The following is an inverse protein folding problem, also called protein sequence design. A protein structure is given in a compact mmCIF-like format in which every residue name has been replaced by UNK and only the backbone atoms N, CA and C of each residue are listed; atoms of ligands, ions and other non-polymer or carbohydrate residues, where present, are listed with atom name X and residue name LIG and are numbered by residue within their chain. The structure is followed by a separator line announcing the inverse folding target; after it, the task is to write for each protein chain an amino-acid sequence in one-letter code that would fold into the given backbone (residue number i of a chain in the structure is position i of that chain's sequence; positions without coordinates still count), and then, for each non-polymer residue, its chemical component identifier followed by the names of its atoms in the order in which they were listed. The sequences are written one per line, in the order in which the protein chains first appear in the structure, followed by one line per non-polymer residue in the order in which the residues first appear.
data_IF_944933013425
#
_entry.id   IF_944933013425
#
_cell.length_a   1.000
_cell.length_b   1.000
_cell.length_c   1.000
_cell.angle_alpha   90.00
_cell.angle_beta   90.00
_cell.angle_gamma   90.00
#
_symmetry.space_group_name_H-M   'P 1'
#
loop_
_entity.id
_entity.type
_entity.pdbx_description
1 polymer ?
#
# COMPACT_ATOMS: atom_id res chain seq x y z
N UNK A 1 -13.19 55.34 -47.40
CA UNK A 1 -12.04 54.85 -47.37
C UNK A 1 -11.11 55.09 -45.50
N UNK A 2 -11.01 54.14 -44.99
CA UNK A 2 -10.60 52.45 -44.78
C UNK A 2 -11.21 52.08 -44.13
N UNK A 3 -12.08 50.87 -43.56
CA UNK A 3 -11.64 49.97 -42.71
C UNK A 3 -10.94 49.94 -41.59
N UNK A 4 -11.19 49.33 -40.91
CA UNK A 4 -9.95 48.70 -39.97
C UNK A 4 -10.75 47.29 -39.65
N UNK A 5 -10.15 46.47 -39.60
CA UNK A 5 -10.50 44.90 -39.35
C UNK A 5 -9.50 44.52 -38.21
N UNK A 6 -9.72 44.27 -37.06
CA UNK A 6 -9.54 43.75 -35.78
C UNK A 6 -8.10 42.57 -36.37
N UNK A 7 -7.02 42.71 -35.79
CA UNK A 7 -6.37 41.77 -35.64
C UNK A 7 -6.26 40.39 -34.84
N UNK A 8 -7.22 39.91 -34.97
CA UNK A 8 -7.44 38.60 -34.42
C UNK A 8 -6.88 37.74 -34.32
N UNK A 9 -6.02 36.89 -33.64
CA UNK A 9 -5.39 36.21 -32.54
C UNK A 9 -4.92 35.06 -33.88
N UNK A 10 -3.42 35.22 -34.66
CA UNK A 10 -2.31 34.50 -34.82
C UNK A 10 -2.08 33.43 -34.37
N UNK A 11 -2.53 33.68 -32.39
CA UNK A 11 -1.96 32.59 -31.75
C UNK A 11 -1.92 30.96 -32.01
N UNK A 12 -3.62 30.81 -32.85
CA UNK A 12 -4.28 29.69 -33.12
C UNK A 12 -3.54 29.24 -34.63
N UNK A 13 -2.98 29.05 -35.25
CA UNK A 13 -2.16 28.29 -36.37
C UNK A 13 -0.72 27.63 -35.77
N UNK A 14 -0.89 26.89 -34.88
CA UNK A 14 0.32 25.74 -34.75
C UNK A 14 0.19 25.21 -35.84
N UNK A 15 1.34 25.47 -36.29
CA UNK A 15 2.20 24.47 -37.84
C UNK A 15 3.16 23.58 -37.19
N UNK A 16 2.77 22.27 -37.42
CA UNK A 16 2.91 20.90 -36.70
C UNK A 16 4.79 20.63 -37.04
N UNK A 17 5.27 21.27 -37.71
CA UNK A 17 6.85 21.55 -38.00
C UNK A 17 8.17 21.71 -37.65
N UNK A 18 7.76 22.63 -36.45
CA UNK A 18 8.99 23.41 -35.08
C UNK A 18 9.21 22.16 -34.09
N UNK A 19 9.79 22.04 -33.40
CA UNK A 19 10.62 20.99 -32.67
C UNK A 19 9.80 22.23 -31.22
N UNK A 20 8.77 22.33 -30.72
CA UNK A 20 7.64 22.49 -29.76
C UNK A 20 8.90 23.45 -28.39
N UNK A 21 9.33 24.28 -28.33
CA UNK A 21 10.38 24.97 -27.21
C UNK A 21 9.34 25.02 -26.19
N UNK A 22 8.60 24.04 -25.31
CA UNK A 22 8.41 24.23 -24.31
C UNK A 22 9.16 25.70 -23.60
N UNK A 23 8.05 26.09 -22.74
CA UNK A 23 8.97 27.01 -22.10
C UNK A 23 9.56 26.22 -20.45
N UNK A 24 10.64 26.04 -21.07
CA UNK A 24 11.94 25.60 -19.49
C UNK A 24 11.35 25.71 -18.48
N UNK A 25 10.55 24.96 -17.51
CA UNK A 25 10.73 24.65 -15.99
C UNK A 25 11.95 25.34 -15.59
N UNK A 26 11.85 26.40 -14.84
CA UNK A 26 12.65 26.57 -13.93
C UNK A 26 13.79 25.59 -13.26
N UNK A 27 15.08 25.55 -13.68
CA UNK A 27 15.74 23.89 -12.72
C UNK A 27 16.15 24.48 -11.91
N UNK A 28 15.66 23.61 -10.80
CA UNK A 28 16.19 24.07 -9.28
C UNK A 28 17.46 23.58 -9.17
N UNK A 29 18.16 25.36 -8.63
CA UNK A 29 19.19 25.20 -8.51
C UNK A 29 19.57 24.36 -7.16
N UNK A 30 20.32 22.91 -7.76
CA UNK A 30 20.55 22.08 -6.55
C UNK A 30 21.88 21.11 -6.64
N UNK A 31 22.68 20.45 -6.09
CA UNK A 31 23.64 20.02 -6.45
C UNK A 31 23.50 18.65 -7.05
N UNK A 32 22.42 17.86 -7.35
CA UNK A 32 21.43 16.62 -8.34
C UNK A 32 21.31 17.21 -9.58
N UNK A 33 21.06 18.66 -9.88
CA UNK A 33 20.86 19.60 -11.15
C UNK A 33 21.92 19.75 -11.83
N UNK A 34 23.60 19.67 -11.48
CA UNK A 34 24.44 20.43 -12.09
C UNK A 34 25.25 19.53 -12.84
N UNK A 35 25.36 18.17 -13.03
CA UNK A 35 25.63 17.20 -13.77
C UNK A 35 24.47 16.90 -15.08
N UNK A 36 25.16 16.75 -16.11
CA UNK A 36 24.69 16.96 -17.38
C UNK A 36 23.75 15.32 -17.85
N UNK A 37 24.07 14.39 -16.72
CA UNK A 37 23.93 12.78 -16.99
C UNK A 37 22.99 13.08 -16.14
N UNK A 38 22.84 13.92 -14.83
CA UNK A 38 21.65 13.68 -14.12
C UNK A 38 20.27 15.12 -14.74
N UNK A 39 21.06 15.90 -15.17
CA UNK A 39 19.96 16.63 -15.52
C UNK A 39 19.23 16.22 -16.93
N UNK A 40 19.71 15.13 -18.02
CA UNK A 40 19.18 14.66 -18.55
C UNK A 40 18.21 13.03 -18.43
N UNK A 41 18.30 12.73 -17.26
CA UNK A 41 17.55 11.76 -16.66
C UNK A 41 16.38 12.49 -15.85
N UNK A 42 16.62 13.64 -15.05
CA UNK A 42 15.49 14.21 -14.58
C UNK A 42 14.49 14.66 -15.63
N UNK A 43 15.25 14.96 -16.77
CA UNK A 43 13.83 15.95 -17.62
C UNK A 43 13.70 14.34 -18.58
N UNK A 44 14.21 13.25 -18.41
CA UNK A 44 13.40 12.60 -19.29
C UNK A 44 12.21 11.89 -18.08
N UNK A 45 12.29 11.51 -16.94
CA UNK A 45 11.52 11.59 -15.82
C UNK A 45 10.57 12.60 -15.48
N UNK A 46 10.44 13.86 -15.95
CA UNK A 46 9.96 14.27 -15.77
C UNK A 46 8.60 14.76 -17.14
N UNK A 47 9.12 14.47 -18.03
CA UNK A 47 8.27 13.97 -19.03
C UNK A 47 7.50 12.65 -19.25
N UNK A 48 8.29 12.15 -18.73
CA UNK A 48 7.40 10.68 -18.40
C UNK A 48 6.23 10.65 -17.31
N UNK A 49 6.80 11.45 -16.37
CA UNK A 49 5.86 11.90 -15.32
C UNK A 49 4.74 12.70 -15.81
N UNK A 50 4.77 13.85 -16.54
CA UNK A 50 3.89 14.28 -17.26
C UNK A 50 2.97 13.79 -18.24
N UNK A 51 3.51 12.88 -18.88
CA UNK A 51 2.82 11.92 -19.99
C UNK A 51 1.86 11.14 -19.23
N UNK A 52 2.36 10.41 -18.06
CA UNK A 52 1.65 9.69 -17.21
C UNK A 52 0.72 10.25 -16.46
N UNK A 53 0.54 11.46 -16.24
CA UNK A 53 -0.41 12.34 -15.42
C UNK A 53 -1.82 12.79 -16.54
N UNK A 54 -1.40 13.05 -17.78
CA UNK A 54 -2.17 13.21 -19.47
C UNK A 54 -3.16 12.00 -19.29
N UNK A 55 -2.36 10.77 -18.81
CA UNK A 55 -3.32 9.11 -19.26
C UNK A 55 -4.37 9.17 -17.91
N UNK A 56 -4.31 9.66 -16.83
CA UNK A 56 -5.20 9.76 -15.63
C UNK A 56 -5.47 8.80 -15.19
N UNK A 57 -3.92 7.73 -15.11
CA UNK A 57 -4.54 6.46 -14.69
C UNK A 57 -4.70 6.69 -12.96
N UNK A 58 -5.74 6.03 -12.40
CA UNK A 58 -6.01 5.76 -11.27
C UNK A 58 -4.76 4.80 -10.63
N UNK A 59 -4.91 4.88 -9.37
CA UNK A 59 -3.88 3.77 -8.41
C UNK A 59 -4.69 2.80 -7.98
N UNK A 60 -3.65 1.62 -8.96
CA UNK A 60 -5.11 0.27 -8.69
C UNK A 60 -4.64 -0.12 -7.45
N UNK A 61 -4.16 -0.03 -6.42
CA UNK A 61 -4.56 -0.54 -5.21
C UNK A 61 -3.34 -1.66 -4.76
N UNK A 62 -3.75 -2.22 -3.62
CA UNK A 62 -2.59 -3.39 -3.56
C UNK A 62 -3.33 -4.98 -4.36
N UNK A 63 -2.60 -5.69 -4.49
CA UNK A 63 -2.98 -6.72 -4.46
C UNK A 63 -3.73 -7.45 -3.94
N UNK A 64 -3.38 -7.33 -2.64
CA UNK A 64 -4.16 -8.07 -1.79
C UNK A 64 -5.77 -7.50 -1.27
N UNK A 65 -5.43 -6.23 -1.50
CA UNK A 65 -6.95 -5.79 -1.81
C UNK A 65 -7.80 -6.38 -3.07
N UNK A 66 -7.03 -6.30 -4.42
CA UNK A 66 -8.06 -7.01 -5.32
C UNK A 66 -8.70 -8.42 -4.67
N UNK A 67 -8.28 -9.37 -4.18
CA UNK A 67 -9.05 -10.75 -4.08
C UNK A 67 -9.78 -10.30 -2.62
N UNK A 68 -9.43 -9.72 -2.19
CA UNK A 68 -10.84 -9.05 -1.14
C UNK A 68 -11.61 -9.38 -1.60
N UNK A 69 -12.14 -8.04 -2.37
CA UNK A 69 -13.42 -7.97 -2.78
C UNK A 69 -14.51 -9.91 -2.74
N UNK A 70 -13.35 -10.61 -3.85
CA UNK A 70 -14.38 -11.93 -4.34
C UNK A 70 -14.13 -12.29 -2.84
N UNK A 71 -12.71 -12.65 -2.09
CA UNK A 71 -12.67 -13.78 -0.58
C UNK A 71 -13.41 -13.41 0.19
N UNK A 72 -13.36 -11.65 0.50
CA UNK A 72 -14.27 -10.92 1.65
C UNK A 72 -15.56 -10.83 1.31
N UNK A 73 -15.87 -9.81 0.60
CA UNK A 73 -17.07 -9.66 0.43
C UNK A 73 -18.37 -10.34 -0.68
N UNK A 74 -17.55 -11.09 -0.86
CA UNK A 74 -19.08 -12.21 -1.44
C UNK A 74 -18.58 -13.75 -1.00
N UNK A 75 -17.28 -14.20 -0.69
CA UNK A 75 -17.30 -15.27 0.13
C UNK A 75 -17.74 -15.54 1.19
N UNK A 76 -18.16 -16.15 2.04
CA UNK A 76 -18.70 -16.39 3.30
C UNK A 76 -17.35 -17.25 4.09
N UNK A 77 -16.83 -17.66 3.46
CA UNK A 77 -15.17 -18.72 4.26
C UNK A 77 -14.76 -18.03 5.25
N UNK A 78 -14.36 -16.98 5.27
CA UNK A 78 -13.84 -16.39 6.51
C UNK A 78 -14.87 -15.31 7.65
N UNK A 79 -16.25 -15.75 7.22
CA UNK A 79 -16.98 -15.40 8.35
C UNK A 79 -17.88 -16.38 9.24
N UNK A 80 -17.72 -17.22 7.75
CA UNK A 80 -18.88 -18.66 8.51
C UNK A 80 -17.90 -19.52 9.39
N UNK A 81 -18.59 -19.43 10.95
CA UNK A 81 -18.18 -20.57 11.97
C UNK A 81 -19.20 -21.67 12.77
N UNK A 82 -18.37 -22.62 12.98
CA UNK A 82 -19.46 -23.25 13.50
C UNK A 82 -18.89 -23.15 15.31
N UNK A 83 -20.75 -23.68 15.67
CA UNK A 83 -20.79 -23.58 17.31
C UNK A 83 -21.61 -22.15 17.78
N UNK A 84 -21.14 -21.41 18.79
CA UNK A 84 -21.57 -20.37 19.49
C UNK A 84 -20.28 -19.27 19.81
N UNK A 85 -20.70 -18.56 19.37
CA UNK A 85 -19.32 -17.03 19.40
C UNK A 85 -20.12 -16.03 20.30
N UNK A 86 -19.86 -15.19 20.92
CA UNK A 86 -20.41 -13.79 21.32
C UNK A 86 -18.79 -13.08 21.58
N UNK A 87 -18.77 -11.67 20.89
CA UNK A 87 -18.34 -10.76 20.90
C UNK A 87 -18.90 -9.49 21.72
N UNK A 88 -17.69 -9.23 22.55
CA UNK A 88 -18.35 -8.30 23.45
C UNK A 88 -17.30 -7.10 23.26
N UNK A 89 -17.56 -6.07 22.27
CA UNK A 89 -16.82 -5.44 21.81
C UNK A 89 -16.77 -4.06 22.79
N UNK A 90 -16.11 -3.32 23.64
CA UNK A 90 -16.23 -1.98 24.00
C UNK A 90 -15.09 -0.79 23.74
N UNK A 91 -15.91 0.04 22.86
CA UNK A 91 -15.14 1.08 22.46
C UNK A 91 -15.21 2.13 23.82
N UNK A 92 -13.80 2.75 23.72
CA UNK A 92 -13.03 3.79 25.33
C UNK A 92 -13.59 4.88 24.36
N UNK A 93 -12.75 5.78 23.00
CA UNK A 93 -12.63 6.34 22.69
C UNK A 93 -12.62 6.38 21.09
N UNK A 94 -13.22 7.58 20.54
CA UNK A 94 -13.42 7.38 19.20
C UNK A 94 -12.02 8.12 18.14
N UNK A 95 -11.50 8.84 18.56
CA UNK A 95 -10.02 9.67 18.57
C UNK A 95 -9.40 9.96 19.86
N UNK A 96 -8.07 8.92 19.43
CA UNK A 96 -7.59 8.29 19.16
C UNK A 96 -8.66 6.85 19.32
N UNK A 97 -8.92 6.51 18.26
CA UNK A 97 -9.83 5.14 18.11
C UNK A 97 -9.06 3.67 19.28
N UNK A 98 -9.75 3.27 20.25
CA UNK A 98 -9.26 2.61 21.74
C UNK A 98 -10.43 1.93 21.57
N UNK A 99 -10.17 0.61 21.42
CA UNK A 99 -11.50 -0.70 22.04
C UNK A 99 -10.53 -1.87 22.18
N UNK A 100 -11.58 -2.23 23.50
CA UNK A 100 -11.26 -3.82 23.56
C UNK A 100 -12.61 -4.58 23.58
N UNK A 101 -12.42 -6.10 22.74
CA UNK A 101 -12.70 -7.13 22.40
C UNK A 101 -12.48 -8.21 23.24
N UNK A 102 -13.70 -9.22 23.68
CA UNK A 102 -13.56 -10.48 24.29
C UNK A 102 -14.31 -11.21 23.78
N UNK A 103 -13.97 -12.19 22.96
CA UNK A 103 -14.38 -13.25 22.16
C UNK A 103 -14.09 -14.48 23.34
N UNK A 104 -15.50 -15.06 23.13
CA UNK A 104 -15.78 -16.29 23.50
C UNK A 104 -16.06 -17.07 22.62
N UNK A 105 -16.17 -18.12 22.77
CA UNK A 105 -16.45 -18.79 21.42
C UNK A 105 -16.53 -20.98 21.74
N UNK A 106 -17.51 -21.71 21.64
CA UNK A 106 -17.41 -22.85 22.22
C UNK A 106 -18.35 -23.88 20.47
N UNK A 107 -17.43 -25.09 20.72
CA UNK A 107 -17.84 -25.93 19.90
C UNK A 107 -17.38 -25.31 18.25
N UNK A 108 -16.41 -25.21 18.18
CA UNK A 108 -15.46 -24.87 17.39
C UNK A 108 -14.00 -25.63 17.11
N UNK A 109 -13.17 -25.97 16.28
CA UNK A 109 -11.83 -26.07 16.59
C UNK A 109 -10.85 -25.34 16.15
N UNK A 110 -11.27 -24.36 15.27
CA UNK A 110 -10.51 -23.24 15.05
C UNK A 110 -10.65 -21.99 15.58
N UNK A 111 -11.32 -21.46 16.47
CA UNK A 111 -11.42 -20.49 17.46
C UNK A 111 -11.39 -20.89 18.81
N UNK A 112 -10.29 -20.22 19.43
CA UNK A 112 -10.37 -20.38 21.16
C UNK A 112 -11.37 -19.85 21.77
N UNK A 113 -11.51 -20.55 22.56
CA UNK A 113 -12.46 -20.82 23.68
C UNK A 113 -12.96 -19.36 24.39
N UNK A 114 -11.49 -19.10 24.26
CA UNK A 114 -11.64 -17.16 25.00
C UNK A 114 -10.21 -16.45 24.16
N UNK A 115 -10.77 -15.57 23.78
CA UNK A 115 -9.59 -14.52 22.61
C UNK A 115 -9.69 -13.01 23.30
N UNK A 116 -9.24 -12.18 23.73
CA UNK A 116 -8.33 -10.96 24.52
C UNK A 116 -7.85 -10.27 23.07
N UNK A 117 -8.98 -8.94 22.35
CA UNK A 117 -8.18 -8.14 21.74
C UNK A 117 -8.03 -6.76 21.96
N UNK A 118 -7.25 -6.07 21.96
CA UNK A 118 -7.28 -4.80 22.13
C UNK A 118 -6.79 -4.23 20.67
N UNK A 119 -7.25 -2.96 20.36
CA UNK A 119 -7.67 -2.54 19.11
C UNK A 119 -6.84 -0.90 19.87
N UNK A 120 -5.77 -0.32 19.32
CA UNK A 120 -5.51 1.09 19.02
C UNK A 120 -5.58 1.99 17.86
N UNK A 121 -5.80 2.27 17.58
CA UNK A 121 -5.47 3.45 16.12
C UNK A 121 -5.97 4.73 16.09
N UNK A 122 -4.90 5.50 15.54
CA UNK A 122 -4.79 6.25 15.51
C UNK A 122 -4.56 6.78 13.68
N UNK A 123 -4.41 8.51 13.31
CA UNK A 123 -4.24 8.50 11.89
C UNK A 123 -3.31 7.84 11.36
N UNK A 124 -1.67 8.06 11.45
CA UNK A 124 -0.67 6.84 11.03
C UNK A 124 -0.22 5.83 11.82
N UNK A 125 -1.22 5.82 12.72
CA UNK A 125 -0.62 4.13 13.54
C UNK A 125 -1.55 3.50 13.82
N UNK A 126 -1.89 1.91 13.65
CA UNK A 126 -2.58 1.10 13.72
C UNK A 126 -2.04 0.23 14.79
N UNK A 127 -2.68 -0.36 15.66
CA UNK A 127 -1.77 -1.86 16.71
C UNK A 127 -3.27 -2.38 16.78
N UNK A 128 -2.74 -3.38 16.75
CA UNK A 128 -3.58 -4.67 17.22
C UNK A 128 -3.31 -5.79 18.18
N UNK A 129 -3.83 -6.06 19.21
CA UNK A 129 -3.10 -7.64 20.25
C UNK A 129 -3.95 -8.09 19.80
N UNK A 130 -3.98 -9.15 20.12
CA UNK A 130 -4.66 -10.41 20.74
C UNK A 130 -4.67 -11.46 21.47
N UNK A 131 -4.75 -11.95 22.57
CA UNK A 131 -4.38 -12.86 23.20
C UNK A 131 -5.08 -14.41 23.29
N UNK A 132 -4.46 -15.50 23.03
CA UNK A 132 -5.86 -16.64 23.62
C UNK A 132 -5.43 -17.31 25.00
N UNK A 133 -6.31 -18.11 25.05
CA UNK A 133 -6.63 -18.81 26.13
C UNK A 133 -5.07 -19.64 26.31
N UNK A 134 -4.79 -20.38 25.71
CA UNK A 134 -2.96 -21.13 25.61
C UNK A 134 -1.93 -19.97 25.39
N UNK A 135 -1.98 -18.89 25.84
CA UNK A 135 -0.67 -17.71 25.97
C UNK A 135 -0.29 -17.80 24.11
N UNK A 136 -1.24 -17.62 23.53
CA UNK A 136 -0.36 -17.74 22.01
C UNK A 136 -0.79 -16.02 21.93
N UNK A 137 0.18 -15.30 21.40
CA UNK A 137 -0.22 -13.53 21.26
C UNK A 137 0.30 -13.61 19.89
N UNK A 138 -0.96 -12.72 18.76
CA UNK A 138 -1.05 -12.05 18.08
C UNK A 138 -1.00 -10.61 17.46
N UNK A 139 0.06 -10.10 17.33
CA UNK A 139 0.42 -8.34 17.16
C UNK A 139 0.23 -8.26 15.93
N UNK A 140 -0.16 -7.09 15.75
CA UNK A 140 -0.42 -6.72 14.26
C UNK A 140 -0.33 -4.88 14.74
N UNK A 141 1.22 -4.21 13.75
CA UNK A 141 1.54 -2.81 14.39
C UNK A 141 1.55 -2.29 12.39
N UNK A 142 0.66 -1.45 12.42
CA UNK A 142 0.52 -0.86 10.95
C UNK A 142 1.22 0.73 11.18
N UNK A 143 1.89 1.51 10.34
CA UNK A 143 2.43 2.42 10.76
C UNK A 143 2.55 3.09 8.81
N UNK A 144 2.19 4.37 9.28
CA UNK A 144 1.80 5.06 7.74
C UNK A 144 2.96 6.35 7.89
N UNK A 145 4.11 5.88 7.06
CA UNK A 145 5.34 7.33 7.02
C UNK A 145 4.73 8.39 6.40
N UNK A 146 3.64 7.84 5.03
CA UNK A 146 3.07 9.10 4.54
C UNK A 146 2.26 8.45 4.23
N UNK A 147 0.90 8.74 3.35
CA UNK A 147 0.05 8.47 3.27
C UNK A 147 -0.07 7.11 1.96
N UNK A 148 0.86 7.51 0.92
CA UNK A 148 1.29 6.47 0.46
C UNK A 148 2.56 5.62 0.64
N UNK A 149 2.97 5.29 1.95
CA UNK A 149 4.01 4.70 2.42
C UNK A 149 3.51 3.84 3.18
N UNK A 150 3.21 2.62 4.31
CA UNK A 150 2.86 1.89 4.86
C UNK A 150 3.89 0.70 5.51
N UNK A 151 4.35 0.56 6.32
CA UNK A 151 4.90 -0.59 6.86
C UNK A 151 3.61 -1.54 8.02
N UNK A 152 4.07 -2.51 7.89
CA UNK A 152 3.28 -3.56 8.98
C UNK A 152 3.43 -4.50 9.54
N UNK A 153 3.92 -4.72 10.34
CA UNK A 153 4.36 -5.64 11.26
C UNK A 153 3.53 -6.32 12.16
N UNK A 154 3.53 -8.01 11.41
CA UNK A 154 3.25 -8.81 12.14
C UNK A 154 3.74 -9.70 12.64
N UNK A 155 3.27 -10.22 14.50
CA UNK A 155 3.70 -11.33 15.19
C UNK A 155 3.10 -12.28 15.53
N UNK A 156 2.98 -13.25 15.62
CA UNK A 156 2.67 -14.60 15.83
C UNK A 156 3.17 -15.55 17.06
N UNK A 157 3.10 -15.70 18.01
CA UNK A 157 3.67 -16.26 19.10
C UNK A 157 2.53 -17.78 19.32
N UNK A 158 2.71 -18.71 18.74
CA UNK A 158 1.99 -19.55 19.13
C UNK A 158 2.70 -20.62 20.10
N UNK A 159 2.33 -21.16 21.31
CA UNK A 159 2.62 -21.84 22.10
C UNK A 159 2.81 -23.30 21.54
N UNK A 160 4.42 -23.97 21.71
CA UNK A 160 4.79 -24.96 21.34
C UNK A 160 4.89 -25.01 19.23
N UNK A 161 4.58 -23.73 18.70
CA UNK A 161 4.90 -23.36 17.00
C UNK A 161 5.89 -22.42 17.11
N UNK A 162 6.71 -22.38 15.82
CA UNK A 162 8.21 -21.35 16.03
C UNK A 162 7.25 -20.42 15.72
N UNK A 163 7.66 -18.83 16.36
CA UNK A 163 7.55 -17.67 15.71
C UNK A 163 7.37 -17.05 14.94
N UNK A 164 6.09 -16.88 14.19
CA UNK A 164 6.32 -16.21 13.00
C UNK A 164 6.41 -15.11 12.81
N UNK A 165 7.27 -13.89 12.25
CA UNK A 165 7.32 -12.62 12.40
C UNK A 165 7.24 -12.10 10.37
N UNK A 166 6.32 -11.83 10.26
CA UNK A 166 6.21 -11.21 9.48
C UNK A 166 6.37 -9.66 8.99
N UNK A 167 7.17 -9.05 8.44
CA UNK A 167 7.48 -7.61 8.12
C UNK A 167 6.62 -7.43 6.29
N UNK A 168 6.38 -6.13 6.21
CA UNK A 168 5.14 -6.06 5.02
C UNK A 168 5.27 -4.25 4.52
N UNK A 169 6.14 -3.90 3.52
CA UNK A 169 6.48 -2.39 3.50
C UNK A 169 5.49 -2.15 2.41
N UNK A 170 4.28 -1.60 2.14
CA UNK A 170 3.06 -1.11 1.06
C UNK A 170 3.86 0.21 0.85
N UNK A 171 4.19 0.69 -0.09
CA UNK A 171 4.34 1.35 -1.08
C UNK A 171 3.21 1.84 -2.34
N UNK A 172 2.02 3.00 -2.23
CA UNK A 172 1.59 3.19 -3.30
C UNK A 172 1.75 4.52 -3.82
N UNK A 173 2.31 4.87 -5.36
CA UNK A 173 2.21 5.28 -5.79
C UNK A 173 1.21 5.47 -6.55
N UNK A 174 1.28 6.53 -7.60
CA UNK A 174 0.23 7.00 -8.27
C UNK A 174 -0.61 6.14 -9.42
N UNK A 175 0.81 5.70 -9.68
CA UNK A 175 0.32 4.67 -11.31
C UNK A 175 0.99 3.19 -10.83
N UNK A 176 1.53 2.82 -9.85
CA UNK A 176 1.98 1.50 -9.05
C UNK A 176 1.62 1.44 -7.90
N UNK A 177 1.71 0.42 -7.44
CA UNK A 177 1.64 -0.20 -5.94
C UNK A 177 2.94 -1.04 -5.78
N UNK A 178 4.20 -1.15 -5.50
CA UNK A 178 4.72 -2.18 -4.69
C UNK A 178 5.11 -2.76 -3.05
N UNK A 179 4.38 -3.70 -3.20
CA UNK A 179 4.38 -4.72 -1.54
C UNK A 179 5.80 -5.71 -1.18
N UNK A 180 6.83 -5.26 -0.39
CA UNK A 180 7.37 -6.31 -0.21
C UNK A 180 7.28 -6.70 1.13
N UNK A 181 6.90 -8.60 0.95
CA UNK A 181 6.79 -8.90 2.47
C UNK A 181 7.66 -9.97 2.66
N UNK A 182 8.09 -9.75 3.95
CA UNK A 182 9.82 -10.83 4.65
C UNK A 182 8.51 -11.93 5.79
N UNK A 183 9.04 -12.74 5.49
CA UNK A 183 8.18 -14.10 6.28
C UNK A 183 9.42 -14.65 7.25
N UNK A 184 10.01 -14.53 8.66
CA UNK A 184 10.51 -14.58 9.27
C UNK A 184 12.09 -14.61 8.89
N UNK A 185 12.62 -13.11 9.01
CA UNK A 185 13.75 -13.04 8.39
C UNK A 185 14.82 -13.55 9.34
N UNK A 186 15.84 -14.08 9.19
CA UNK A 186 17.06 -14.16 9.61
C UNK A 186 18.30 -14.11 9.16
N UNK A 187 19.74 -13.11 9.48
CA UNK A 187 20.79 -12.80 9.13
C UNK A 187 21.56 -13.48 10.29
N UNK A 188 21.36 -14.65 10.89
CA UNK A 188 22.11 -15.06 11.84
C UNK A 188 23.67 -15.57 11.08
N UNK A 189 23.59 -16.31 10.02
CA UNK A 189 24.46 -17.13 9.49
C UNK A 189 25.39 -16.58 8.12
N UNK A 190 25.28 -15.52 8.13
CA UNK A 190 26.00 -14.11 6.96
C UNK A 190 25.53 -14.43 5.46
N UNK A 191 23.75 -15.30 5.74
CA UNK A 191 22.79 -15.40 4.56
C UNK A 191 22.00 -15.27 5.00
N UNK A 192 21.35 -14.63 4.06
CA UNK A 192 19.76 -14.42 4.03
C UNK A 192 18.93 -15.75 4.38
N UNK A 193 18.39 -16.21 5.18
CA UNK A 193 17.74 -16.83 5.97
C UNK A 193 16.11 -16.50 5.87
N UNK A 194 15.36 -16.81 5.36
CA UNK A 194 13.73 -16.22 5.28
C UNK A 194 12.85 -16.33 4.16
N UNK A 195 11.42 -16.09 4.02
CA UNK A 195 10.74 -15.76 2.76
C UNK A 195 10.60 -14.36 2.56
N UNK A 196 11.33 -14.14 1.44
CA UNK A 196 11.18 -12.59 1.03
C UNK A 196 9.80 -12.95 -0.47
N UNK A 197 8.60 -11.99 -0.46
CA UNK A 197 7.67 -11.81 -1.71
C UNK A 197 7.73 -10.26 -2.03
N UNK A 198 7.70 -10.12 -2.94
CA UNK A 198 7.76 -9.09 -3.75
C UNK A 198 7.35 -8.76 -4.60
N UNK A 199 6.17 -7.79 -4.43
CA UNK A 199 4.67 -7.74 -5.44
C UNK A 199 4.58 -5.92 -5.83
N UNK A 200 5.05 -5.93 -7.45
CA UNK A 200 4.69 -5.41 -8.32
C UNK A 200 3.73 -4.70 -9.28
N UNK A 201 2.41 -4.35 -8.48
CA UNK A 201 1.15 -3.72 -9.49
C UNK A 201 1.34 -2.66 -10.28
N UNK A 202 1.17 -2.36 -11.65
CA UNK A 202 1.38 -1.33 -12.21
C UNK A 202 -0.10 -1.22 -13.24
N UNK A 203 -0.55 0.27 -13.22
CA UNK A 203 -2.50 0.36 -13.90
C UNK A 203 -1.87 0.76 -15.41
N UNK A 204 -1.64 0.05 -16.20
CA UNK A 204 -1.93 0.00 -17.38
C UNK A 204 -2.50 0.82 -18.77
N UNK A 205 -4.08 0.73 -18.07
CA UNK A 205 -4.42 1.44 -18.26
C UNK A 205 -5.36 1.91 -17.07
N UNK A 206 -7.01 3.51 -17.56
CA UNK A 206 -7.96 3.60 -15.97
C UNK A 206 -8.66 2.36 -16.10
N UNK A 207 -9.04 1.31 -16.64
CA UNK A 207 -9.55 0.22 -15.86
C UNK A 207 -9.11 -1.25 -15.88
N UNK A 208 -7.42 -1.58 -16.50
CA UNK A 208 -6.89 -2.48 -16.63
C UNK A 208 -5.51 -2.37 -15.95
N UNK A 209 -5.43 -2.98 -14.74
CA UNK A 209 -3.79 -3.05 -13.89
C UNK A 209 -2.98 -4.61 -13.97
N UNK A 210 -1.87 -4.52 -14.38
CA UNK A 210 -0.77 -5.71 -14.02
C UNK A 210 -0.03 -6.33 -13.06
N UNK A 211 -0.20 -7.28 -12.57
CA UNK A 211 0.74 -7.19 -11.19
C UNK A 211 1.66 -8.43 -11.53
N UNK A 212 2.71 -9.04 -11.11
CA UNK A 212 3.94 -9.44 -11.26
C UNK A 212 4.29 -9.70 -9.38
N UNK A 213 4.84 -11.06 -9.07
CA UNK A 213 5.08 -11.30 -8.26
C UNK A 213 6.16 -12.46 -7.89
N UNK A 214 7.27 -12.23 -7.38
CA UNK A 214 8.37 -12.59 -7.40
C UNK A 214 8.79 -13.39 -5.89
N UNK A 215 8.64 -14.33 -5.56
CA UNK A 215 8.82 -15.05 -4.11
C UNK A 215 10.65 -15.52 -4.23
N UNK A 216 11.24 -15.35 -2.89
CA UNK A 216 13.15 -15.50 -2.78
C UNK A 216 12.76 -16.04 -1.45
N UNK A 217 13.34 -17.71 -1.05
CA UNK A 217 13.12 -18.23 -0.40
C UNK A 217 14.89 -18.34 0.49
#
# INVERSE_FOLDING_TARGET
MSEQVPVADLSKMTIPTLPNLAPEVPKPNGLWSSNPVFSYLNDAYINISEHRKSLGLTNPGTIENISKEVNRDVFLNQYFFTGLRADLNKAFSLNPAFQTSHTLSMGSNALPPYAFSALYAKEDFFVQGNVDNDMSFSGKVNYGWDQHNISKLTLQIAHGQPVMCQLEQDYQANDFSVNVKSLNPSYLNGAFTGVAVASLLQSLSPKLAVGFGSYVL
#
